data_IF_209638129135
#
_entry.id   IF_209638129135
#
_cell.length_a   1.000
_cell.length_b   1.000
_cell.length_c   1.000
_cell.angle_alpha   90.00
_cell.angle_beta   90.00
_cell.angle_gamma   90.00
#
_symmetry.space_group_name_H-M   'P 1'
#
loop_
_entity.id
_entity.type
_entity.pdbx_description
1 polymer ?
#
# COMPACT_ATOMS: atom_id res chain seq x y z
N UNK A 1 -36.62 0.68 -8.80
CA UNK A 1 -35.94 1.41 -9.57
C UNK A 1 -34.67 2.02 -8.66
N UNK A 2 -34.04 2.04 -8.77
CA UNK A 2 -32.85 2.16 -8.14
C UNK A 2 -31.67 3.36 -8.87
N UNK A 3 -31.70 4.28 -8.55
CA UNK A 3 -30.53 5.18 -9.50
C UNK A 3 -29.61 4.87 -8.28
N UNK A 4 -28.61 4.76 -9.37
CA UNK A 4 -27.22 4.71 -9.10
C UNK A 4 -26.65 6.23 -9.36
N UNK A 5 -26.16 7.03 -8.24
CA UNK A 5 -25.41 8.22 -8.76
C UNK A 5 -24.70 7.94 -9.48
N UNK A 6 -24.01 8.51 -10.56
CA UNK A 6 -22.41 8.37 -11.23
C UNK A 6 -21.56 9.16 -10.06
N UNK A 7 -20.93 8.57 -9.64
CA UNK A 7 -19.75 9.49 -9.04
C UNK A 7 -18.40 9.62 -10.02
N UNK A 8 -18.64 10.90 -9.88
CA UNK A 8 -18.21 11.51 -11.07
C UNK A 8 -16.08 11.43 -10.20
N UNK A 9 -15.59 10.60 -10.54
CA UNK A 9 -14.24 10.62 -10.02
C UNK A 9 -13.06 11.34 -10.50
N UNK A 10 -13.11 11.92 -11.32
CA UNK A 10 -12.14 12.50 -11.76
C UNK A 10 -11.20 13.96 -10.20
N UNK A 11 -12.17 14.27 -9.75
CA UNK A 11 -11.99 15.09 -9.10
C UNK A 11 -10.92 14.67 -7.59
N UNK A 12 -11.44 13.53 -7.44
CA UNK A 12 -10.88 12.63 -6.20
C UNK A 12 -9.39 12.07 -6.40
N UNK A 13 -9.28 11.65 -8.00
CA UNK A 13 -7.88 11.01 -8.39
C UNK A 13 -6.78 12.29 -8.88
N UNK A 14 -7.36 13.42 -8.72
CA UNK A 14 -6.29 14.49 -9.01
C UNK A 14 -5.81 14.83 -7.32
N UNK A 15 -7.02 14.60 -6.52
CA UNK A 15 -6.30 14.86 -4.68
C UNK A 15 -5.59 13.87 -4.68
N UNK A 16 -5.82 12.44 -4.75
CA UNK A 16 -4.57 11.22 -4.63
C UNK A 16 -3.50 11.35 -5.16
N UNK A 17 -3.02 11.97 -6.59
CA UNK A 17 -2.53 12.27 -7.32
C UNK A 17 -1.58 13.21 -6.92
N UNK A 18 -1.93 14.42 -6.28
CA UNK A 18 -0.96 15.05 -5.74
C UNK A 18 -0.78 14.39 -4.30
N UNK A 19 -0.17 15.15 -3.70
CA UNK A 19 0.25 15.09 -2.04
C UNK A 19 1.05 13.80 -1.55
N UNK A 20 1.91 14.07 -0.50
CA UNK A 20 1.87 13.31 0.78
C UNK A 20 0.97 12.44 1.41
N UNK A 21 -0.21 12.19 0.77
CA UNK A 21 -0.98 11.30 1.32
C UNK A 21 -1.38 10.49 0.72
N UNK A 22 -0.68 9.95 -0.49
CA UNK A 22 -0.82 8.67 -1.45
C UNK A 22 0.31 7.76 -0.70
N UNK A 23 1.24 8.60 -0.52
CA UNK A 23 2.74 7.93 0.27
C UNK A 23 2.19 7.65 1.89
N UNK A 24 1.65 8.37 2.51
CA UNK A 24 0.68 7.82 3.22
C UNK A 24 -0.11 6.54 3.25
N UNK A 25 -0.80 6.46 2.16
CA UNK A 25 -1.70 5.59 2.02
C UNK A 25 -0.82 4.32 1.64
N UNK A 26 0.39 4.05 0.93
CA UNK A 26 1.38 3.20 0.63
C UNK A 26 2.22 3.07 2.00
N UNK A 27 2.29 3.77 2.65
CA UNK A 27 2.94 3.23 4.22
C UNK A 27 1.52 2.78 4.89
N UNK A 28 -0.08 3.30 4.79
CA UNK A 28 -0.49 2.27 5.65
C UNK A 28 -0.85 1.26 5.14
N UNK A 29 -1.19 0.60 3.89
CA UNK A 29 -0.96 -0.39 3.11
C UNK A 29 -0.52 -0.98 3.37
N UNK A 30 1.16 -0.98 3.81
CA UNK A 30 2.27 -1.70 3.97
C UNK A 30 1.86 -2.09 5.60
N UNK A 31 1.98 -1.32 6.17
CA UNK A 31 1.49 -2.16 7.86
C UNK A 31 0.49 -2.57 8.00
N UNK A 32 -0.75 -2.40 7.21
CA UNK A 32 -2.06 -3.58 7.38
C UNK A 32 -1.36 -4.34 7.12
N UNK A 33 -0.92 -5.25 5.34
CA UNK A 33 -0.21 -6.13 5.28
C UNK A 33 1.14 -7.02 5.90
N UNK A 34 1.47 -6.19 7.00
CA UNK A 34 2.57 -6.66 7.48
C UNK A 34 1.37 -7.21 8.98
N UNK A 35 0.34 -6.59 9.47
CA UNK A 35 -0.48 -6.97 10.36
C UNK A 35 -0.94 -8.36 10.40
N UNK A 36 -1.57 -8.45 9.14
CA UNK A 36 -2.55 -9.62 8.47
C UNK A 36 -1.10 -10.65 8.38
N UNK A 37 -0.56 -10.69 7.85
CA UNK A 37 0.78 -11.66 8.00
C UNK A 37 1.07 -12.03 9.09
N UNK A 38 1.27 -10.86 9.90
CA UNK A 38 1.83 -11.56 11.72
C UNK A 38 0.68 -12.45 12.41
N UNK A 39 -0.99 -12.41 12.21
CA UNK A 39 -2.06 -12.86 12.50
C UNK A 39 -1.90 -13.85 12.19
N UNK A 40 -1.75 -13.88 10.87
CA UNK A 40 -2.51 -15.48 9.91
C UNK A 40 -1.45 -16.44 9.37
N UNK A 41 0.36 -15.52 9.39
CA UNK A 41 1.49 -16.71 8.80
C UNK A 41 2.43 -16.81 10.01
N UNK A 42 3.28 -17.55 9.87
CA UNK A 42 5.04 -17.92 10.62
C UNK A 42 5.37 -17.32 10.36
N UNK A 43 5.38 -16.27 9.66
CA UNK A 43 6.44 -15.48 9.13
C UNK A 43 7.28 -14.97 9.72
N UNK A 44 8.46 -14.75 10.29
CA UNK A 44 9.03 -13.74 10.81
C UNK A 44 9.26 -12.16 10.05
N UNK A 45 9.61 -11.47 10.69
CA UNK A 45 9.71 -10.16 10.54
C UNK A 45 10.25 -9.93 9.24
N UNK A 46 11.47 -10.62 8.42
CA UNK A 46 12.07 -10.64 7.55
C UNK A 46 11.08 -11.06 6.40
N UNK A 47 10.58 -11.99 6.61
CA UNK A 47 9.46 -12.74 5.61
C UNK A 47 8.57 -11.82 5.25
N UNK A 48 7.74 -11.25 6.45
CA UNK A 48 6.75 -10.54 6.54
C UNK A 48 7.18 -8.95 5.51
N UNK A 49 8.11 -8.33 5.65
CA UNK A 49 8.73 -7.36 5.14
C UNK A 49 9.42 -7.90 3.43
N UNK A 50 9.67 -8.89 3.53
CA UNK A 50 10.01 -9.62 2.13
C UNK A 50 8.42 -9.89 1.26
N UNK A 51 7.50 -9.95 1.67
CA UNK A 51 6.52 -10.55 1.57
C UNK A 51 5.78 -8.74 1.07
N UNK A 52 5.95 -7.90 1.85
CA UNK A 52 5.43 -6.49 1.44
C UNK A 52 6.10 -5.64 0.29
N UNK A 53 7.28 -5.97 0.42
CA UNK A 53 8.08 -5.74 -0.86
C UNK A 53 7.53 -6.32 -1.97
N UNK A 54 7.69 -7.30 -1.93
CA UNK A 54 7.23 -8.31 -3.28
C UNK A 54 5.44 -8.09 -3.57
N UNK A 55 4.79 -7.71 -2.96
CA UNK A 55 3.28 -7.44 -3.42
C UNK A 55 3.51 -5.62 -3.67
N UNK A 56 4.53 -4.67 -3.25
CA UNK A 56 4.61 -3.33 -3.54
C UNK A 56 4.93 -3.37 -5.27
N UNK A 57 5.80 -4.32 -5.57
CA UNK A 57 6.95 -4.16 -6.53
C UNK A 57 6.09 -4.93 -7.45
N UNK A 58 4.96 -6.08 -7.40
CA UNK A 58 3.99 -6.67 -7.78
C UNK A 58 2.65 -5.43 -8.42
N UNK A 59 2.73 -4.49 -7.97
CA UNK A 59 1.59 -3.34 -7.87
C UNK A 59 2.25 -2.75 -8.94
N UNK A 60 3.41 -2.16 -8.54
CA UNK A 60 4.00 -1.37 -9.53
C UNK A 60 4.38 -1.67 -10.86
N UNK A 61 4.23 -3.06 -11.06
CA UNK A 61 4.71 -3.81 -12.32
C UNK A 61 4.01 -4.15 -13.21
N UNK A 62 2.42 -4.32 -12.54
CA UNK A 62 1.13 -4.88 -13.10
C UNK A 62 0.28 -4.20 -13.17
N UNK A 63 -0.12 -3.48 -12.29
CA UNK A 63 -1.24 -2.74 -12.02
C UNK A 63 -1.04 -1.12 -12.16
N UNK A 64 0.52 -0.74 -12.38
CA UNK A 64 0.63 0.82 -12.75
C UNK A 64 1.21 1.45 -14.35
N UNK A 65 0.84 2.22 -14.22
CA UNK A 65 1.28 3.06 -15.99
C UNK A 65 3.02 3.13 -15.76
N UNK A 66 3.54 3.28 -15.03
CA UNK A 66 4.72 4.13 -14.31
C UNK A 66 5.23 3.30 -13.06
N UNK A 67 6.63 2.78 -13.28
CA UNK A 67 7.50 2.17 -12.23
C UNK A 67 7.78 3.34 -11.49
N UNK A 68 6.84 3.37 -10.22
CA UNK A 68 7.21 4.16 -9.15
C UNK A 68 8.09 4.11 -7.96
N UNK A 69 9.46 3.62 -7.99
CA UNK A 69 10.02 3.51 -6.19
C UNK A 69 9.66 4.25 -5.16
N UNK A 70 9.30 5.13 -4.73
CA UNK A 70 8.53 6.17 -3.87
C UNK A 70 7.68 5.18 -3.19
N UNK A 71 6.28 4.55 -4.28
CA UNK A 71 5.30 3.91 -3.64
C UNK A 71 5.50 2.69 -3.17
N UNK A 72 6.79 1.82 -3.75
CA UNK A 72 7.41 0.93 -3.12
C UNK A 72 8.38 0.90 -1.58
N UNK A 73 8.97 1.63 -1.69
CA UNK A 73 9.84 2.49 -0.46
C UNK A 73 9.25 3.03 0.95
N UNK A 74 7.45 3.45 0.09
CA UNK A 74 6.69 4.12 1.51
C UNK A 74 6.02 2.77 1.84
N UNK A 75 5.26 1.97 1.02
CA UNK A 75 5.05 0.48 1.01
C UNK A 75 5.71 -0.26 2.16
N UNK A 76 7.37 -0.75 2.29
CA UNK A 76 8.07 -1.45 2.93
C UNK A 76 8.11 -0.32 4.15
N UNK A 77 8.45 0.83 4.03
CA UNK A 77 8.33 1.77 5.42
C UNK A 77 7.04 1.52 6.42
N UNK A 78 5.80 0.90 5.85
CA UNK A 78 4.77 0.79 6.75
C UNK A 78 5.10 -0.68 7.49
N UNK A 79 5.48 -1.64 6.60
CA UNK A 79 5.90 -2.62 7.02
C UNK A 79 7.02 -2.36 8.16
N UNK A 80 8.41 -1.74 7.74
CA UNK A 80 9.04 -1.61 8.96
C UNK A 80 8.62 -1.00 10.43
N UNK A 81 7.46 0.21 10.01
CA UNK A 81 6.97 0.55 11.22
C UNK A 81 6.22 -0.22 12.18
N UNK A 82 5.47 -1.68 11.40
CA UNK A 82 4.55 -2.58 12.21
C UNK A 82 5.81 -2.78 13.05
N UNK A 83 7.20 -3.39 12.56
CA UNK A 83 7.66 -4.00 13.36
C UNK A 83 8.60 -3.26 14.72
N UNK A 84 8.31 -2.01 14.40
CA UNK A 84 8.94 -1.09 15.55
C UNK A 84 8.16 -0.85 16.65
N UNK A 85 7.23 -1.38 16.46
CA UNK A 85 5.95 -1.52 17.67
C UNK A 85 6.36 -2.86 19.39
N UNK A 86 6.89 -2.14 20.03
CA UNK A 86 6.94 -3.09 21.09
C UNK A 86 6.23 -4.45 21.92
#
# INVERSE_FOLDING_TARGET
MLIMPICYANTVHQIEDSMPLDKWAHLGAGYIISDQLHRYTKFTPLERTLAVFCVAYAKERWADSKFDRGDIAATVGGAALYEVNF
#
